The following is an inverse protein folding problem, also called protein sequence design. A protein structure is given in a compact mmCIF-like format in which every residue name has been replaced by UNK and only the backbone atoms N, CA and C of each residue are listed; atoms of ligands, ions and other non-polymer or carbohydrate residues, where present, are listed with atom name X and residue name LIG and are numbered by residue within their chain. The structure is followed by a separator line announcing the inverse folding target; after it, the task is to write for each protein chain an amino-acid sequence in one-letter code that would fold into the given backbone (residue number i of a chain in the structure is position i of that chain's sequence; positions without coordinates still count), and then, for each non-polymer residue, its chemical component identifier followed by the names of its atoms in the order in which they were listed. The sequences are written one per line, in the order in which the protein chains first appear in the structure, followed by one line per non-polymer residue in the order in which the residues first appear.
data_IF_522165036917
#
_entry.id   IF_522165036917
#
_cell.length_a   1.000
_cell.length_b   1.000
_cell.length_c   1.000
_cell.angle_alpha   90.00
_cell.angle_beta   90.00
_cell.angle_gamma   90.00
#
_symmetry.space_group_name_H-M   'P 1'
#
loop_
_entity.id
_entity.type
_entity.pdbx_description
1 polymer ?
#
# COMPACT_ATOMS: atom_id res chain seq x y z
N UNK A 1 -3.49 -21.45 15.47
CA UNK A 1 -1.99 -20.83 15.47
C UNK A 1 -0.60 -21.47 15.70
N UNK A 2 0.27 -21.23 14.93
CA UNK A 2 1.40 -22.21 14.89
C UNK A 2 2.25 -22.08 16.46
N UNK A 3 2.24 -23.34 16.90
CA UNK A 3 2.88 -23.32 18.21
C UNK A 3 4.16 -23.20 18.17
N UNK A 4 4.57 -22.55 17.28
CA UNK A 4 6.65 -22.31 17.43
C UNK A 4 7.17 -21.08 17.26
N UNK A 5 8.41 -21.10 18.50
CA UNK A 5 8.81 -19.72 19.60
C UNK A 5 9.65 -19.52 18.76
N UNK A 6 9.46 -17.82 18.17
CA UNK A 6 10.27 -17.16 17.76
C UNK A 6 11.17 -16.37 18.70
N UNK A 7 12.22 -16.37 19.00
CA UNK A 7 12.87 -15.73 20.31
C UNK A 7 13.13 -13.91 19.95
N UNK A 8 13.69 -13.69 18.88
CA UNK A 8 13.65 -12.73 18.18
C UNK A 8 12.88 -12.52 16.55
N UNK A 9 12.44 -11.48 16.21
CA UNK A 9 12.43 -11.02 15.06
C UNK A 9 12.50 -9.81 14.79
N UNK A 10 13.26 -9.02 13.84
CA UNK A 10 13.47 -7.72 12.86
C UNK A 10 13.30 -8.01 11.43
N UNK A 11 12.19 -6.60 11.50
CA UNK A 11 11.92 -6.82 9.69
C UNK A 11 12.21 -5.12 9.46
N UNK A 12 12.92 -5.51 8.47
CA UNK A 12 13.24 -3.74 7.69
C UNK A 12 12.63 -3.92 6.35
N UNK A 13 11.78 -2.35 5.89
CA UNK A 13 11.01 -2.00 4.66
C UNK A 13 12.01 -0.72 4.21
N UNK A 14 12.18 -1.26 2.96
CA UNK A 14 12.56 -0.29 2.32
C UNK A 14 11.20 -0.13 1.26
N UNK A 15 10.68 1.32 1.04
CA UNK A 15 9.80 1.46 0.02
C UNK A 15 10.13 2.61 -1.15
N UNK A 16 9.64 2.13 -1.79
CA UNK A 16 9.92 3.73 -3.26
C UNK A 16 8.51 4.05 -4.08
N UNK A 17 8.76 5.49 -3.43
CA UNK A 17 7.68 6.42 -4.13
C UNK A 17 7.89 7.17 -5.16
N UNK A 18 6.98 7.46 -6.02
CA UNK A 18 6.77 8.00 -6.66
C UNK A 18 5.45 9.22 -7.00
N UNK A 19 5.67 10.87 -6.58
CA UNK A 19 4.55 11.28 -7.34
C UNK A 19 4.54 12.06 -8.35
N UNK A 20 4.04 12.57 -9.35
CA UNK A 20 3.82 13.43 -10.89
C UNK A 20 2.76 14.33 -10.65
N UNK A 21 2.56 15.49 -11.58
CA UNK A 21 1.09 16.02 -11.72
C UNK A 21 1.37 17.22 -11.05
N UNK A 22 0.31 17.85 -10.81
CA UNK A 22 -0.15 19.18 -10.21
C UNK A 22 -1.26 19.47 -9.55
N UNK A 23 -1.06 19.68 -8.49
CA UNK A 23 -2.66 19.71 -7.68
C UNK A 23 -3.14 20.96 -8.04
N UNK A 24 -2.95 21.83 -8.20
CA UNK A 24 -3.68 22.94 -8.84
C UNK A 24 -4.46 22.64 -10.03
N UNK A 25 -3.27 22.12 -10.99
CA UNK A 25 -3.89 21.33 -11.98
C UNK A 25 -5.25 20.21 -11.73
N UNK A 26 -5.17 19.70 -10.79
CA UNK A 26 -6.30 18.89 -10.70
C UNK A 26 -5.50 17.22 -11.26
N UNK A 27 -4.45 16.87 -11.51
CA UNK A 27 -3.68 15.68 -12.25
C UNK A 27 -2.53 15.02 -11.28
N UNK A 28 -2.69 15.41 -9.82
CA UNK A 28 -1.68 14.43 -8.93
C UNK A 28 -2.31 13.34 -9.31
N UNK A 29 -0.94 12.75 -9.28
CA UNK A 29 -0.86 11.20 -8.93
C UNK A 29 0.12 10.26 -8.06
N UNK A 30 0.40 9.55 -7.69
CA UNK A 30 0.98 8.72 -6.52
C UNK A 30 0.95 7.20 -7.30
N UNK A 31 2.30 7.37 -6.99
CA UNK A 31 2.45 5.22 -7.30
C UNK A 31 3.82 4.93 -6.51
N UNK A 32 3.28 3.53 -6.13
CA UNK A 32 4.77 2.57 -5.59
C UNK A 32 5.65 2.24 -6.66
N UNK A 33 6.85 2.17 -6.84
CA UNK A 33 7.92 1.92 -7.25
C UNK A 33 8.58 0.55 -7.12
N UNK A 34 8.34 0.09 -5.88
CA UNK A 34 8.93 -0.93 -5.46
C UNK A 34 9.23 -0.83 -3.97
N UNK A 35 8.88 -2.06 -3.42
CA UNK A 35 8.87 -2.48 -1.56
C UNK A 35 10.11 -3.29 -1.81
N UNK A 36 11.16 -3.17 -0.67
CA UNK A 36 12.10 -4.29 -0.06
C UNK A 36 11.94 -4.49 1.15
N UNK A 37 11.83 -6.29 1.28
CA UNK A 37 11.83 -6.63 2.85
C UNK A 37 12.89 -7.11 3.16
N UNK A 38 13.77 -7.30 4.44
CA UNK A 38 14.08 -8.35 4.80
C UNK A 38 13.92 -8.49 6.52
N UNK A 39 13.59 -9.60 6.53
CA UNK A 39 13.05 -10.66 8.13
C UNK A 39 14.80 -11.14 8.85
N UNK A 40 15.12 -11.00 9.67
CA UNK A 40 16.25 -11.43 10.43
C UNK A 40 15.08 -11.97 11.90
N UNK A 41 15.97 -13.52 12.37
CA UNK A 41 15.03 -14.54 13.14
C UNK A 41 16.23 -15.04 13.92
N UNK A 42 15.56 -14.95 15.13
CA UNK A 42 16.52 -15.88 16.11
C UNK A 42 15.81 -16.69 16.62
N UNK A 43 16.09 -18.49 16.52
CA UNK A 43 15.08 -19.30 16.80
C UNK A 43 15.53 -20.09 17.28
N UNK A 44 15.56 -21.52 17.91
CA UNK A 44 15.90 -22.71 18.44
C UNK A 44 15.14 -23.73 18.10
N UNK A 45 13.94 -23.43 17.78
CA UNK A 45 13.28 -24.48 16.71
C UNK A 45 13.60 -24.97 15.90
N UNK A 46 13.05 -26.16 14.78
CA UNK A 46 14.02 -26.68 13.51
C UNK A 46 12.96 -25.63 12.91
N UNK A 47 14.12 -25.32 11.68
CA UNK A 47 13.86 -24.12 10.78
C UNK A 47 12.66 -24.89 9.54
N UNK A 48 11.96 -25.48 9.45
CA UNK A 48 11.07 -26.15 8.76
C UNK A 48 9.55 -25.93 9.06
N UNK A 49 10.05 -25.38 11.15
CA UNK A 49 8.53 -24.66 11.37
C UNK A 49 8.38 -23.51 11.37
N UNK A 50 9.78 -22.91 11.43
CA UNK A 50 10.12 -21.39 11.28
C UNK A 50 9.79 -21.13 9.95
N UNK A 51 10.13 -21.50 9.06
CA UNK A 51 9.53 -21.19 7.49
C UNK A 51 7.94 -21.56 7.18
N UNK A 52 7.38 -22.50 7.73
CA UNK A 52 5.75 -21.83 8.04
C UNK A 52 5.62 -21.04 8.82
N UNK A 53 5.75 -20.36 9.77
CA UNK A 53 5.37 -19.48 10.37
C UNK A 53 5.38 -18.24 9.42
N UNK A 54 6.71 -18.30 8.91
CA UNK A 54 7.52 -17.04 7.45
C UNK A 54 6.24 -17.08 6.66
N UNK A 55 6.47 -18.33 5.93
CA UNK A 55 4.91 -17.94 4.77
C UNK A 55 3.53 -17.51 5.57
N UNK A 56 3.42 -18.20 6.31
CA UNK A 56 1.78 -17.94 6.82
C UNK A 56 1.68 -16.26 7.23
N UNK A 57 3.00 -15.58 7.57
CA UNK A 57 2.65 -14.50 8.53
C UNK A 57 2.76 -13.79 7.03
N UNK A 58 3.52 -14.00 6.03
CA UNK A 58 3.49 -13.13 4.57
C UNK A 58 1.92 -13.69 3.89
N UNK A 59 1.71 -14.39 4.18
CA UNK A 59 0.33 -14.71 3.40
C UNK A 59 -0.50 -14.09 3.83
N UNK A 60 -0.64 -14.29 5.23
CA UNK A 60 -1.80 -13.42 5.67
C UNK A 60 -1.36 -12.02 6.22
N UNK A 61 -0.29 -11.19 5.98
CA UNK A 61 -0.36 -9.50 6.12
C UNK A 61 -0.90 -9.08 4.95
N UNK A 62 -2.35 -8.20 5.16
CA UNK A 62 -3.19 -7.83 4.09
C UNK A 62 -2.33 -6.36 3.56
N UNK A 63 -1.65 -5.94 4.28
CA UNK A 63 -0.64 -4.86 3.47
C UNK A 63 0.21 -5.64 2.42
N UNK A 64 0.98 -6.86 2.67
CA UNK A 64 1.51 -7.25 1.65
C UNK A 64 0.79 -7.84 0.34
N UNK A 65 -0.29 -8.49 0.21
CA UNK A 65 -1.39 -9.00 -0.30
C UNK A 65 -1.98 -8.57 -0.81
N UNK A 66 -2.13 -6.91 -0.23
CA UNK A 66 -2.72 -5.99 -1.03
C UNK A 66 -1.67 -5.25 -2.22
N UNK A 67 -0.42 -5.20 -1.67
CA UNK A 67 0.51 -4.86 -2.87
C UNK A 67 0.80 -5.62 -3.52
N UNK A 68 1.28 -7.01 -3.46
CA UNK A 68 0.98 -8.08 -4.32
C UNK A 68 -0.13 -8.52 -5.16
N UNK A 69 -1.28 -8.22 -4.66
CA UNK A 69 -2.40 -8.71 -5.20
C UNK A 69 -3.66 -7.40 -4.85
N UNK A 70 -3.63 -6.69 -6.10
CA UNK A 70 -4.36 -5.44 -6.15
C UNK A 70 -6.06 -5.21 -6.06
N UNK A 71 -6.69 -4.73 -5.23
CA UNK A 71 -8.08 -5.19 -5.22
C UNK A 71 -8.77 -3.83 -5.58
N UNK A 72 -9.90 -3.82 -6.23
CA UNK A 72 -10.49 -2.62 -6.60
C UNK A 72 -11.09 -1.46 -5.46
N UNK A 73 -10.62 -0.60 -5.63
CA UNK A 73 -11.28 0.45 -4.03
C UNK A 73 -12.58 0.93 -4.60
N UNK A 74 -13.67 1.15 -3.97
CA UNK A 74 -14.82 1.37 -4.05
C UNK A 74 -14.87 2.97 -3.03
N UNK A 75 -15.49 4.09 -3.76
CA UNK A 75 -15.44 5.11 -3.47
C UNK A 75 -16.65 6.11 -3.42
N UNK A 76 -17.08 6.30 -2.08
CA UNK A 76 -18.11 7.07 -2.23
C UNK A 76 -17.98 8.39 -1.39
N UNK A 77 -18.41 9.77 -1.86
CA UNK A 77 -18.94 10.84 -1.49
C UNK A 77 -19.57 11.35 -0.90
N UNK A 78 -19.97 12.34 -0.05
CA UNK A 78 -21.11 13.13 0.36
C UNK A 78 -20.89 14.65 0.49
N UNK A 79 -21.35 15.44 -0.07
CA UNK A 79 -21.05 17.09 0.56
C UNK A 79 -22.00 17.44 1.02
N UNK A 80 -21.67 17.96 2.11
CA UNK A 80 -23.39 18.68 3.05
C UNK A 80 -24.37 17.89 3.62
N UNK A 81 -24.22 16.44 3.72
CA UNK A 81 -25.35 15.44 3.62
C UNK A 81 -25.50 14.86 2.42
N UNK A 82 -25.24 15.23 0.99
CA UNK A 82 -25.56 15.18 -0.32
C UNK A 82 -24.40 13.93 -1.18
N UNK A 83 -25.48 13.05 -1.63
CA UNK A 83 -24.14 12.30 -2.46
C UNK A 83 -23.61 13.36 -3.56
N UNK A 84 -22.09 13.24 -3.68
CA UNK A 84 -21.34 13.68 -4.49
C UNK A 84 -20.53 13.01 -5.37
N UNK A 85 -20.32 13.39 -6.53
CA UNK A 85 -19.75 13.03 -7.34
C UNK A 85 -18.56 13.90 -8.05
N UNK A 86 -17.30 14.13 -7.84
CA UNK A 86 -16.05 14.81 -7.79
C UNK A 86 -16.23 14.79 -9.40
N UNK A 87 -16.48 13.72 -10.38
CA UNK A 87 -15.83 13.82 -11.83
C UNK A 87 -16.96 14.10 -12.57
N UNK A 88 -18.27 14.49 -12.16
CA UNK A 88 -19.24 15.28 -12.51
C UNK A 88 -19.17 16.98 -12.81
N UNK A 89 -18.21 17.34 -12.28
CA UNK A 89 -17.69 18.73 -12.50
C UNK A 89 -15.88 18.92 -13.49
N UNK A 90 -16.37 20.10 -14.18
CA UNK A 90 -15.24 20.40 -14.93
C UNK A 90 -13.83 20.96 -14.00
N UNK A 91 -12.50 19.88 -14.20
CA UNK A 91 -11.39 20.26 -14.19
C UNK A 91 -10.95 21.64 -14.17
N UNK A 92 -10.59 22.19 -13.34
CA UNK A 92 -9.75 24.03 -13.14
C UNK A 92 -9.04 23.39 -14.29
N UNK A 93 -9.76 24.58 -15.96
CA UNK A 93 -9.09 24.65 -16.84
C UNK A 93 -7.78 24.95 -17.35
N UNK A 94 -7.07 24.35 -17.49
CA UNK A 94 -5.67 24.87 -17.72
C UNK A 94 -5.64 26.73 -18.23
N UNK A 95 -5.44 27.45 -17.10
CA UNK A 95 -5.12 28.49 -17.87
C UNK A 95 -3.72 28.61 -18.95
N UNK A 96 -3.89 28.28 -19.91
CA UNK A 96 -2.81 28.96 -21.28
C UNK A 96 -2.70 29.98 -21.08
N UNK A 97 -0.92 30.76 -20.50
CA UNK A 97 -0.65 31.68 -20.34
C UNK A 97 -0.83 32.13 -21.52
N UNK A 98 -1.79 33.04 -22.03
CA UNK A 98 -1.52 33.72 -23.46
C UNK A 98 -2.87 33.86 -24.58
N UNK A 99 -3.94 33.73 -24.00
CA UNK A 99 -5.10 34.46 -25.05
C UNK A 99 -6.02 35.56 -24.13
#
# INVERSE_FOLDING_TARGET
MMKTKIDKARVFVKAKFKSEGSVLAETVQARGLGFETRLELESEEPPERVAAVVRNAENGCYVMQTILHPVPVERKFSLNGTAFDPERFPRKRQRVPGE
#
